data_IF_201039317112
#
_entry.id   IF_201039317112
#
_cell.length_a   1.000
_cell.length_b   1.000
_cell.length_c   1.000
_cell.angle_alpha   90.00
_cell.angle_beta   90.00
_cell.angle_gamma   90.00
#
_symmetry.space_group_name_H-M   'P 1'
#
loop_
_entity.id
_entity.type
_entity.pdbx_description
1 polymer ?
#
# COMPACT_ATOMS: atom_id res chain seq x y z
N UNK A 1 0.03 34.69 -67.09
CA UNK A 1 0.30 33.45 -68.60
C UNK A 1 1.20 32.56 -67.30
N UNK A 2 1.63 31.92 -67.22
CA UNK A 2 0.35 30.54 -67.36
C UNK A 2 0.93 29.25 -66.58
N UNK A 3 1.05 29.13 -65.41
CA UNK A 3 1.33 27.58 -64.57
C UNK A 3 0.53 26.71 -64.66
N UNK A 4 0.15 26.60 -65.49
CA UNK A 4 -1.12 25.66 -65.75
C UNK A 4 -0.88 24.53 -67.69
N UNK A 5 0.63 24.51 -67.52
CA UNK A 5 0.84 24.01 -68.77
C UNK A 5 1.90 22.43 -68.88
N UNK A 6 1.95 22.48 -67.59
CA UNK A 6 2.99 20.96 -67.25
C UNK A 6 1.54 19.49 -67.62
N UNK A 7 0.22 19.98 -67.12
CA UNK A 7 -0.14 18.54 -67.32
C UNK A 7 -1.35 18.26 -68.30
N UNK A 8 -0.99 18.92 -69.36
CA UNK A 8 -1.40 19.17 -71.02
C UNK A 8 -0.69 18.12 -71.82
N UNK A 9 0.19 17.79 -71.21
CA UNK A 9 1.36 16.82 -72.24
C UNK A 9 1.65 15.77 -71.89
N UNK A 10 0.93 15.13 -70.58
CA UNK A 10 1.30 14.06 -69.73
C UNK A 10 0.44 13.11 -71.08
N UNK A 11 0.85 11.56 -71.21
CA UNK A 11 0.06 10.63 -71.85
C UNK A 11 -1.17 10.46 -71.31
N UNK A 12 -2.01 9.94 -72.23
CA UNK A 12 -3.07 9.03 -71.18
C UNK A 12 -2.82 7.98 -70.21
N UNK A 13 -1.68 7.04 -70.56
CA UNK A 13 -0.80 5.94 -69.93
C UNK A 13 -0.07 6.81 -68.72
N UNK A 14 0.59 7.84 -68.99
CA UNK A 14 1.26 8.51 -67.61
C UNK A 14 0.46 8.97 -66.40
N UNK A 15 -0.81 9.75 -67.45
CA UNK A 15 -1.76 9.95 -65.90
C UNK A 15 -2.28 8.78 -65.60
N UNK A 16 -2.68 7.80 -65.94
CA UNK A 16 -2.97 6.44 -65.38
C UNK A 16 -1.90 5.99 -64.69
N UNK A 17 -0.98 5.93 -64.64
CA UNK A 17 0.31 5.52 -63.93
C UNK A 17 -0.07 6.40 -62.75
N UNK A 18 0.62 7.98 -62.64
CA UNK A 18 0.54 8.51 -61.89
C UNK A 18 -0.59 8.81 -60.86
N UNK A 19 -1.90 8.55 -61.25
CA UNK A 19 -2.94 8.80 -60.70
C UNK A 19 -2.94 7.16 -59.60
N UNK A 20 -2.50 5.83 -60.05
CA UNK A 20 -1.94 4.69 -59.51
C UNK A 20 -1.36 4.93 -58.12
N UNK A 21 0.01 5.89 -58.55
CA UNK A 21 0.66 6.15 -57.33
C UNK A 21 0.21 6.54 -56.56
N UNK A 22 -0.49 7.93 -56.78
CA UNK A 22 -1.65 8.86 -56.04
C UNK A 22 -2.11 7.77 -54.72
N UNK A 23 -3.08 6.90 -55.33
CA UNK A 23 -4.07 6.32 -54.80
C UNK A 23 -3.41 5.13 -54.32
N UNK A 24 -1.77 4.39 -54.23
CA UNK A 24 -0.93 3.68 -53.92
C UNK A 24 -1.09 4.60 -52.64
N UNK A 25 -0.30 5.94 -52.72
CA UNK A 25 0.26 6.07 -51.59
C UNK A 25 -0.82 6.91 -51.13
N UNK A 26 -2.34 7.62 -51.29
CA UNK A 26 -3.11 7.46 -50.16
C UNK A 26 -3.56 6.71 -49.20
N UNK A 27 -3.57 4.65 -49.95
CA UNK A 27 -4.29 4.28 -49.38
C UNK A 27 -3.01 3.30 -48.17
N UNK A 28 -1.46 3.80 -48.60
CA UNK A 28 -0.31 3.21 -47.66
C UNK A 28 -0.23 4.56 -46.53
N UNK A 29 -0.96 5.92 -46.53
CA UNK A 29 -1.02 7.10 -45.62
C UNK A 29 -2.00 6.51 -44.64
N UNK A 30 -3.42 6.47 -45.36
CA UNK A 30 -4.52 5.88 -44.62
C UNK A 30 -4.29 4.29 -43.93
N UNK A 31 -3.68 3.56 -44.02
CA UNK A 31 -2.93 2.23 -43.57
C UNK A 31 -1.82 2.71 -42.81
N UNK A 32 -0.89 3.74 -42.67
CA UNK A 32 -0.13 3.87 -41.30
C UNK A 32 -1.29 5.01 -40.85
N UNK A 33 -2.02 5.33 -40.60
CA UNK A 33 -2.56 6.14 -40.27
C UNK A 33 -3.74 5.40 -39.11
N UNK A 34 -4.17 4.68 -39.77
CA UNK A 34 -5.40 3.78 -39.07
C UNK A 34 -4.77 2.73 -38.83
N UNK A 35 -4.08 1.61 -39.28
CA UNK A 35 -3.40 0.46 -38.91
C UNK A 35 -2.65 0.52 -37.39
N UNK A 36 -1.93 1.68 -36.70
CA UNK A 36 -1.64 1.80 -35.37
C UNK A 36 -3.20 1.66 -34.54
N UNK A 37 -3.46 2.49 -34.55
CA UNK A 37 -5.33 2.69 -33.91
C UNK A 37 -5.97 1.19 -33.54
N UNK A 38 -6.39 0.80 -35.37
CA UNK A 38 -6.88 -0.72 -35.12
C UNK A 38 -6.63 -1.57 -34.51
N UNK A 39 -4.72 -2.06 -35.08
CA UNK A 39 -3.79 -2.58 -34.16
C UNK A 39 -3.77 -2.60 -32.03
N UNK A 40 -4.36 -1.11 -31.83
CA UNK A 40 -4.53 -1.18 -30.74
C UNK A 40 -5.54 -1.74 -30.31
N UNK A 41 -6.85 -1.83 -31.23
CA UNK A 41 -7.84 -2.03 -30.65
C UNK A 41 -8.48 -3.36 -30.77
N UNK A 42 -7.22 -4.37 -31.83
CA UNK A 42 -7.28 -5.57 -31.90
C UNK A 42 -6.71 -6.93 -31.38
N UNK A 43 -5.20 -5.98 -30.87
CA UNK A 43 -4.26 -6.91 -29.32
C UNK A 43 -5.51 -6.73 -28.31
N UNK A 44 -5.90 -8.42 -27.92
CA UNK A 44 -6.64 -8.29 -26.72
C UNK A 44 -5.54 -8.10 -25.79
N UNK A 45 -5.93 -6.97 -25.78
CA UNK A 45 -5.26 -5.95 -24.48
C UNK A 45 -5.53 -6.70 -23.33
N UNK A 46 -4.77 -7.50 -22.45
CA UNK A 46 -5.24 -7.88 -21.18
C UNK A 46 -5.90 -7.09 -20.31
N UNK A 47 -6.64 -6.42 -19.44
CA UNK A 47 -7.27 -5.91 -18.33
C UNK A 47 -7.60 -6.37 -17.24
N UNK A 48 -6.29 -5.88 -16.43
CA UNK A 48 -6.26 -6.45 -14.76
C UNK A 48 -6.80 -5.61 -13.69
N UNK A 49 -7.95 -5.27 -13.46
CA UNK A 49 -8.74 -4.53 -12.12
C UNK A 49 -8.00 -5.20 -10.90
N UNK A 50 -7.49 -4.38 -10.47
CA UNK A 50 -6.93 -5.14 -8.83
C UNK A 50 -8.18 -3.76 -7.54
N UNK A 51 -9.29 -4.35 -7.50
CA UNK A 51 -10.03 -4.11 -6.17
C UNK A 51 -9.71 -4.35 -5.03
N UNK A 52 -9.63 -3.63 -3.64
CA UNK A 52 -9.48 -3.96 -2.78
C UNK A 52 -10.81 -3.89 -1.77
N UNK A 53 -11.54 -4.71 -1.75
CA UNK A 53 -12.85 -4.99 -0.77
C UNK A 53 -12.52 -4.74 0.44
N UNK A 54 -12.83 -3.98 1.32
CA UNK A 54 -12.66 -3.88 2.38
C UNK A 54 -13.73 -4.79 3.03
N UNK A 55 -13.85 -5.95 3.85
CA UNK A 55 -15.08 -6.62 4.12
C UNK A 55 -15.54 -6.13 5.99
N UNK A 56 -14.33 -5.93 6.70
CA UNK A 56 -14.50 -5.48 7.86
C UNK A 56 -13.45 -4.24 8.18
N UNK A 57 -13.57 -3.10 9.15
CA UNK A 57 -12.70 -2.14 9.23
C UNK A 57 -13.52 -1.49 11.02
N UNK A 58 -12.27 -1.99 12.07
CA UNK A 58 -12.78 -1.29 13.56
C UNK A 58 -11.70 -0.87 13.99
N UNK A 59 -11.81 0.28 14.80
CA UNK A 59 -10.62 0.54 15.90
C UNK A 59 -10.89 0.21 17.08
N UNK A 60 -9.84 -0.40 17.86
CA UNK A 60 -10.12 -0.62 19.03
C UNK A 60 -9.03 -0.32 20.36
N UNK A 61 -8.54 -0.63 21.60
CA UNK A 61 -7.91 -0.08 22.50
C UNK A 61 -8.10 1.61 22.85
N UNK A 62 -6.72 1.42 23.88
CA UNK A 62 -7.01 2.95 24.14
C UNK A 62 -6.53 3.90 23.30
N UNK A 63 -7.35 5.09 23.44
CA UNK A 63 -7.47 6.24 22.43
C UNK A 63 -7.54 5.52 21.09
N UNK A 64 -8.18 4.34 20.34
CA UNK A 64 -8.51 3.84 19.24
C UNK A 64 -7.03 3.43 18.68
N UNK A 65 -5.85 3.45 19.10
CA UNK A 65 -4.65 2.89 18.62
C UNK A 65 -4.40 1.81 17.86
N UNK A 66 -5.64 0.89 17.55
CA UNK A 66 -5.06 -0.56 16.96
C UNK A 66 -6.55 -0.54 15.76
N UNK A 67 -6.22 -0.58 14.56
CA UNK A 67 -7.12 -1.09 13.41
C UNK A 67 -6.88 -2.15 13.27
N UNK A 68 -8.85 -3.09 13.78
CA UNK A 68 -8.45 -4.58 13.33
C UNK A 68 -9.32 -3.84 11.89
N UNK A 69 -9.19 -4.45 10.55
CA UNK A 69 -9.36 -5.15 9.02
C UNK A 69 -9.24 -6.47 8.63
N UNK A 70 -10.12 -6.45 7.51
CA UNK A 70 -9.85 -7.33 6.70
C UNK A 70 -10.54 -7.26 5.41
N UNK A 71 -9.54 -7.69 4.48
CA UNK A 71 -9.65 -7.73 3.21
C UNK A 71 -9.86 -9.00 2.17
N UNK A 72 -10.65 -8.42 1.57
CA UNK A 72 -10.66 -9.70 0.21
C UNK A 72 -9.09 -10.48 -0.76
N UNK A 73 -7.95 -8.99 -0.60
CA UNK A 73 -7.33 -9.79 -1.11
C UNK A 73 -5.81 -8.81 -0.92
N UNK A 74 -4.63 -9.43 -0.85
CA UNK A 74 -3.71 -8.76 -0.08
C UNK A 74 -3.12 -7.19 -0.71
N UNK A 75 -4.16 -6.79 -1.66
CA UNK A 75 -3.44 -5.42 -2.21
C UNK A 75 -3.04 -4.01 -1.52
N UNK A 76 -1.99 -3.87 -0.95
CA UNK A 76 -1.48 -2.44 -0.05
C UNK A 76 -2.41 -2.07 0.44
N UNK A 77 -3.20 -2.21 1.41
CA UNK A 77 -4.02 -0.93 2.25
C UNK A 77 -2.50 -0.15 3.35
N UNK A 78 -3.31 0.95 3.95
CA UNK A 78 -2.39 1.69 4.78
C UNK A 78 -3.23 1.92 5.54
N UNK A 79 -3.00 1.79 7.07
CA UNK A 79 -3.32 2.53 8.41
C UNK A 79 -2.35 3.46 8.83
N UNK A 80 -3.04 4.81 8.70
CA UNK A 80 -2.25 6.01 8.80
C UNK A 80 -2.95 6.17 10.27
N UNK A 81 -2.10 7.23 10.68
CA UNK A 81 -3.14 8.72 11.74
C UNK A 81 -4.39 8.58 12.00
N UNK A 82 -5.27 9.13 10.73
CA UNK A 82 -6.44 9.85 11.10
C UNK A 82 -7.38 8.57 9.89
N UNK A 83 -6.74 7.88 8.70
CA UNK A 83 -7.33 7.44 7.41
C UNK A 83 -7.09 5.57 7.52
N UNK A 84 -8.04 5.14 6.68
CA UNK A 84 -7.49 3.67 6.25
C UNK A 84 -7.59 3.52 4.86
N UNK A 85 -6.67 3.27 3.84
CA UNK A 85 -7.10 3.65 3.03
C UNK A 85 -6.33 2.61 1.73
N UNK A 86 -7.58 1.99 0.58
CA UNK A 86 -7.08 1.18 0.22
C UNK A 86 -6.97 1.16 -1.61
N UNK A 87 -6.45 1.04 -1.97
CA UNK A 87 -5.94 1.21 -3.38
C UNK A 87 -6.66 0.33 -4.62
N UNK A 88 -7.32 0.98 -5.45
CA UNK A 88 -8.29 0.62 -6.93
C UNK A 88 -7.25 0.72 -8.16
N UNK A 89 -6.69 -0.07 -8.69
CA UNK A 89 -5.97 0.04 -9.89
C UNK A 89 -6.41 -0.66 -11.00
N UNK A 90 -6.32 -0.32 -12.35
CA UNK A 90 -6.91 -0.55 -13.68
C UNK A 90 -5.42 -0.75 -14.66
N UNK A 91 -5.04 -1.93 -14.78
CA UNK A 91 -3.41 -2.42 -15.31
C UNK A 91 -3.95 -2.78 -17.12
N UNK A 92 -3.30 -2.33 -17.93
CA UNK A 92 -3.69 -2.88 -19.61
C UNK A 92 -1.97 -3.33 -20.24
N UNK A 93 -2.38 -4.18 -20.50
CA UNK A 93 -1.18 -5.20 -21.29
C UNK A 93 -0.87 -6.35 -19.78
N UNK A 94 -0.49 -7.08 -20.07
CA UNK A 94 0.30 -8.14 -19.38
C UNK A 94 0.95 -7.57 -18.92
N UNK A 95 1.40 -8.05 -17.81
CA UNK A 95 2.55 -7.31 -17.08
C UNK A 95 2.98 -6.39 -16.82
N UNK A 96 2.24 -5.13 -17.18
CA UNK A 96 2.19 -4.00 -16.94
C UNK A 96 1.99 -3.59 -15.49
N UNK A 97 3.10 -3.20 -14.98
CA UNK A 97 3.34 -2.16 -13.64
C UNK A 97 2.92 -0.96 -13.53
N UNK A 98 2.68 -0.29 -14.77
CA UNK A 98 1.82 1.54 -15.00
C UNK A 98 0.16 1.51 -14.70
N UNK A 99 -0.40 1.59 -14.13
CA UNK A 99 -1.65 1.68 -13.68
C UNK A 99 -2.70 2.73 -14.77
N UNK A 100 -3.34 2.74 -15.44
CA UNK A 100 -4.32 3.60 -16.51
C UNK A 100 -5.25 4.56 -15.64
N UNK A 101 -5.80 3.71 -14.72
CA UNK A 101 -6.77 4.09 -13.76
C UNK A 101 -6.24 4.25 -12.21
N UNK A 102 -5.73 4.77 -11.44
CA UNK A 102 -5.54 4.72 -9.79
C UNK A 102 -6.54 5.32 -8.84
N UNK A 103 -7.49 5.14 -8.09
CA UNK A 103 -8.32 5.89 -7.05
C UNK A 103 -7.84 5.38 -5.61
N UNK A 104 -7.97 5.59 -4.80
CA UNK A 104 -8.04 5.30 -3.20
C UNK A 104 -9.32 5.22 -2.63
N UNK A 105 -9.77 4.37 -1.77
CA UNK A 105 -11.24 4.57 -1.12
C UNK A 105 -10.49 4.89 0.23
N UNK A 106 -10.92 5.98 1.02
CA UNK A 106 -10.33 6.53 2.30
C UNK A 106 -11.11 6.45 2.88
N UNK A 107 -10.98 5.62 3.96
CA UNK A 107 -11.83 5.50 4.92
C UNK A 107 -11.62 6.16 5.98
N UNK A 108 -12.43 7.19 7.19
CA UNK A 108 -11.95 7.78 8.68
C UNK A 108 -12.54 6.74 9.58
N UNK A 109 -11.26 6.88 10.25
CA UNK A 109 -11.27 5.95 11.28
C UNK A 109 -11.58 6.60 12.50
N UNK A 110 -11.81 7.73 12.29
CA UNK A 110 -12.78 8.44 13.48
C UNK A 110 -14.34 8.32 13.30
N UNK A 111 -14.40 8.21 12.06
CA UNK A 111 -16.09 7.98 11.65
C UNK A 111 -16.42 7.21 10.66
N UNK A 112 -15.97 5.69 10.72
CA UNK A 112 -16.19 4.47 10.38
C UNK A 112 -17.31 4.30 10.11
N UNK A 113 -18.46 4.51 10.54
CA UNK A 113 -19.38 4.45 9.82
C UNK A 113 -20.23 5.26 8.18
N UNK A 114 -18.93 6.62 8.34
CA UNK A 114 -19.50 7.01 7.16
C UNK A 114 -18.98 6.19 5.80
N UNK A 115 -19.63 5.99 4.48
CA UNK A 115 -18.80 5.14 3.29
C UNK A 115 -17.36 6.73 3.32
N UNK A 116 -16.58 5.43 2.80
CA UNK A 116 -15.34 5.89 2.44
C UNK A 116 -15.52 6.91 1.19
N UNK A 117 -14.15 8.11 1.34
CA UNK A 117 -14.22 8.81 0.19
C UNK A 117 -13.55 8.57 -0.77
N UNK A 118 -14.01 8.40 -2.08
CA UNK A 118 -13.16 7.76 -3.13
C UNK A 118 -12.05 8.80 -3.74
N UNK A 119 -11.15 9.16 -3.81
CA UNK A 119 -10.07 9.87 -4.48
C UNK A 119 -9.86 9.58 -5.77
N UNK A 120 -9.95 10.23 -7.10
CA UNK A 120 -8.93 9.67 -8.70
C UNK A 120 -7.76 10.44 -8.45
N UNK A 121 -6.78 9.52 -8.49
CA UNK A 121 -5.48 10.36 -8.06
C UNK A 121 -5.20 10.60 -9.81
N UNK A 122 -5.16 10.18 -10.76
CA UNK A 122 -5.19 9.89 -12.51
C UNK A 122 -5.54 11.42 -12.80
N UNK A 123 -6.82 11.79 -12.01
CA UNK A 123 -7.69 12.78 -12.52
C UNK A 123 -6.79 13.85 -11.83
N UNK A 124 -6.23 14.24 -10.43
CA UNK A 124 -5.54 14.58 -9.40
C UNK A 124 -4.08 15.40 -10.52
N UNK A 125 -3.18 13.97 -10.86
CA UNK A 125 -2.19 14.24 -11.56
C UNK A 125 -2.35 14.50 -12.82
N UNK A 126 -3.10 14.78 -13.17
CA UNK A 126 -3.61 15.69 -14.58
C UNK A 126 -3.76 17.13 -14.62
N UNK A 127 -4.22 16.84 -13.62
CA UNK A 127 -4.17 18.84 -12.86
C UNK A 127 -3.20 19.37 -11.96
N UNK A 128 -1.99 18.52 -12.00
CA UNK A 128 -0.95 18.97 -11.33
C UNK A 128 -0.18 19.27 -11.77
N UNK A 129 0.25 18.54 -13.00
CA UNK A 129 1.32 18.39 -13.90
C UNK A 129 0.54 17.56 -15.05
N UNK A 130 0.65 18.22 -16.35
CA UNK A 130 0.43 17.14 -17.01
C UNK A 130 1.39 16.54 -17.96
N UNK A 131 2.45 16.75 -17.53
CA UNK A 131 3.60 16.70 -18.48
C UNK A 131 4.64 14.99 -17.37
N UNK A 132 3.74 14.93 -16.61
CA UNK A 132 4.15 13.34 -15.74
C UNK A 132 2.78 12.65 -15.50
N UNK A 133 3.34 11.24 -15.42
CA UNK A 133 2.17 9.87 -15.21
C UNK A 133 2.92 9.27 -13.84
N UNK A 134 2.15 8.65 -13.65
CA UNK A 134 2.50 7.08 -12.26
C UNK A 134 3.20 6.55 -13.14
N UNK A 135 4.44 6.19 -12.53
CA UNK A 135 5.65 5.69 -12.76
C UNK A 135 4.67 4.60 -11.95
N UNK A 136 4.65 4.32 -10.41
CA UNK A 136 3.93 3.49 -9.87
C UNK A 136 2.69 3.49 -8.86
N UNK A 137 1.70 2.57 -8.68
CA UNK A 137 0.89 2.37 -7.73
C UNK A 137 0.26 3.44 -6.77
N UNK A 138 1.49 2.95 -5.82
CA UNK A 138 1.37 4.33 -4.43
C UNK A 138 2.44 2.95 -3.52
N UNK A 139 3.62 3.76 -3.29
CA UNK A 139 4.88 3.75 -2.64
C UNK A 139 4.67 3.71 -1.20
N UNK A 140 4.00 4.65 -0.33
CA UNK A 140 3.94 4.12 1.33
C UNK A 140 2.94 5.48 1.35
N UNK A 141 2.60 5.51 2.71
CA UNK A 141 1.85 6.28 3.41
C UNK A 141 2.26 6.71 4.91
N UNK A 142 2.07 8.00 4.89
CA UNK A 142 2.83 8.65 6.11
C UNK A 142 2.09 9.64 6.64
N UNK A 143 2.02 9.72 8.37
CA UNK A 143 1.28 10.85 8.78
C UNK A 143 2.28 11.54 9.67
N UNK A 144 2.11 12.97 9.36
CA UNK A 144 2.81 14.42 9.50
C UNK A 144 1.59 15.36 10.48
N UNK A 145 2.41 16.05 11.85
CA UNK A 145 1.35 16.70 12.52
C UNK A 145 0.01 16.49 11.92
N UNK A 146 -0.53 15.19 12.54
CA UNK A 146 -1.65 15.14 12.54
C UNK A 146 -2.49 14.76 11.35
N UNK A 147 -1.71 15.08 9.95
CA UNK A 147 -2.27 14.62 8.45
C UNK A 147 -2.05 13.95 7.89
N UNK A 148 -2.63 13.31 7.03
CA UNK A 148 -2.16 12.00 6.43
C UNK A 148 -2.16 12.21 4.91
N UNK A 149 -0.94 11.17 4.60
CA UNK A 149 -0.47 11.26 2.90
C UNK A 149 -0.40 10.55 2.38
N UNK A 150 -0.43 10.14 1.24
CA UNK A 150 -0.09 8.68 0.00
C UNK A 150 0.45 9.57 -0.89
N UNK A 151 1.83 8.42 -0.73
CA UNK A 151 2.97 9.34 -2.04
C UNK A 151 3.03 8.50 -2.72
N UNK A 152 3.42 8.57 -4.12
CA UNK A 152 3.82 8.56 -5.41
C UNK A 152 4.89 8.85 -6.04
N UNK A 153 5.42 7.80 -7.23
CA UNK A 153 6.55 8.12 -8.07
C UNK A 153 5.82 8.11 -9.02
N UNK A 154 6.85 9.46 -10.17
CA UNK A 154 5.96 10.35 -10.89
C UNK A 154 7.17 10.22 -11.82
N UNK A 155 6.98 9.92 -13.63
CA UNK A 155 7.96 9.75 -14.61
C UNK A 155 7.35 10.86 -15.69
N UNK A 156 8.26 11.27 -16.18
CA UNK A 156 8.29 12.34 -17.55
C UNK A 156 7.55 11.59 -18.68
N UNK A 157 6.62 11.85 -19.20
CA UNK A 157 6.08 11.14 -20.54
C UNK A 157 6.83 11.01 -21.36
N UNK A 158 8.24 12.29 -21.25
CA UNK A 158 8.85 12.40 -22.39
C UNK A 158 10.56 12.06 -21.92
N UNK A 159 10.32 11.85 -21.01
CA UNK A 159 11.97 11.65 -20.45
C UNK A 159 11.78 11.00 -19.64
N UNK A 160 12.23 9.46 -19.31
CA UNK A 160 11.81 8.15 -18.36
C UNK A 160 12.59 8.52 -17.42
N UNK A 161 13.93 8.95 -17.29
CA UNK A 161 15.00 10.02 -16.19
C UNK A 161 14.52 10.85 -15.53
N UNK A 162 13.47 11.66 -15.84
CA UNK A 162 13.05 12.41 -15.30
C UNK A 162 11.80 11.85 -14.02
N UNK A 163 12.48 11.61 -12.94
CA UNK A 163 11.35 10.88 -12.01
C UNK A 163 10.96 11.95 -10.38
N UNK A 164 10.22 12.08 -10.08
CA UNK A 164 10.38 12.71 -8.74
C UNK A 164 9.05 11.85 -7.80
N UNK A 165 9.00 11.77 -6.95
CA UNK A 165 7.77 11.86 -5.91
C UNK A 165 7.10 12.74 -5.22
N UNK A 166 6.33 12.64 -4.95
CA UNK A 166 4.94 13.67 -4.65
C UNK A 166 3.84 13.02 -3.58
N UNK A 167 3.65 13.80 -2.71
CA UNK A 167 2.44 13.45 -1.46
C UNK A 167 1.08 13.91 -1.95
N UNK A 168 0.01 13.44 -1.93
CA UNK A 168 -1.13 13.88 -1.63
C UNK A 168 -1.98 13.74 -0.41
N UNK A 169 -1.95 14.98 0.05
CA UNK A 169 -3.18 15.07 1.57
C UNK A 169 -4.20 14.96 0.91
N UNK A 170 -4.62 13.59 1.71
CA UNK A 170 -5.78 12.51 1.65
C UNK A 170 -7.09 13.45 2.38
N UNK A 171 -6.94 14.76 3.14
CA UNK A 171 -8.29 15.41 3.29
C UNK A 171 -8.45 16.47 2.44
N UNK A 172 -7.24 17.79 2.02
CA UNK A 172 -7.56 18.58 0.85
C UNK A 172 -7.43 18.37 -0.39
N UNK A 173 -6.68 16.78 -0.60
CA UNK A 173 -6.72 16.85 -2.00
C UNK A 173 -5.50 16.91 -2.64
N UNK A 174 -4.98 17.58 -2.43
CA UNK A 174 -3.55 18.86 -2.77
C UNK A 174 -2.67 17.72 -2.86
N UNK A 175 -1.80 17.64 -4.04
CA UNK A 175 -0.55 17.41 -4.42
C UNK A 175 0.36 18.00 -4.10
N UNK A 176 1.40 17.49 -2.76
CA UNK A 176 2.94 18.39 -2.89
C UNK A 176 4.01 17.66 -2.97
N UNK A 177 5.16 18.54 -2.75
CA UNK A 177 6.32 17.65 -2.62
C UNK A 177 6.40 16.37 -1.27
N UNK A 178 6.75 15.11 -1.44
CA UNK A 178 6.61 14.03 -0.35
C UNK A 178 7.77 14.57 0.37
N UNK A 179 7.30 14.24 2.09
CA UNK A 179 8.96 14.16 2.88
C UNK A 179 9.83 12.94 2.06
N UNK A 180 10.57 12.98 2.54
CA UNK A 180 11.70 12.12 2.40
C UNK A 180 11.69 10.84 3.09
N UNK A 181 11.99 9.06 2.82
CA UNK A 181 11.45 8.17 3.14
C UNK A 181 12.32 8.30 4.84
N UNK A 182 13.08 8.58 5.11
CA UNK A 182 14.38 8.84 6.29
C UNK A 182 13.35 9.50 7.36
N UNK A 183 12.69 10.55 6.81
CA UNK A 183 11.46 11.84 7.84
C UNK A 183 10.33 11.06 8.38
N UNK A 184 10.06 9.69 7.70
CA UNK A 184 8.80 9.02 7.57
C UNK A 184 8.44 7.57 7.94
N UNK A 185 10.19 6.78 7.72
CA UNK A 185 9.38 5.74 8.29
C UNK A 185 10.07 5.42 9.63
N UNK A 186 9.00 4.67 10.12
CA UNK A 186 9.04 3.85 11.26
C UNK A 186 10.07 2.85 11.63
N UNK A 187 11.27 3.35 12.09
CA UNK A 187 12.38 2.20 12.39
C UNK A 187 12.27 1.25 13.39
N UNK A 188 11.37 1.07 14.06
CA UNK A 188 10.98 -0.29 14.96
C UNK A 188 9.50 -0.79 14.36
N UNK A 189 9.31 -1.74 14.41
CA UNK A 189 8.31 -2.68 14.44
C UNK A 189 7.42 -3.23 15.84
N UNK A 190 5.98 -2.39 15.55
CA UNK A 190 5.69 -2.26 16.80
C UNK A 190 4.71 -3.53 17.70
N UNK A 191 4.89 -4.66 17.12
CA UNK A 191 4.33 -5.91 17.88
C UNK A 191 5.50 -6.87 17.63
N UNK A 192 7.07 -6.16 17.63
CA UNK A 192 8.07 -7.49 17.62
C UNK A 192 8.75 -7.20 18.86
N UNK A 193 9.11 -8.20 19.41
CA UNK A 193 9.33 -8.07 20.84
C UNK A 193 10.56 -9.22 21.16
N UNK A 194 11.44 -9.46 20.04
CA UNK A 194 11.95 -10.67 19.82
C UNK A 194 13.28 -11.38 21.00
N UNK A 195 13.58 -12.50 21.55
CA UNK A 195 14.15 -12.78 22.54
C UNK A 195 13.40 -12.85 23.87
N UNK A 196 12.36 -12.74 24.05
CA UNK A 196 11.71 -12.68 25.19
C UNK A 196 10.70 -13.79 25.29
N UNK A 197 10.27 -14.39 26.24
CA UNK A 197 8.97 -15.42 26.68
C UNK A 197 7.79 -14.68 25.83
N UNK A 198 7.32 -12.69 25.44
CA UNK A 198 6.13 -12.29 25.07
C UNK A 198 6.33 -12.66 23.79
N UNK A 199 7.42 -12.60 22.93
CA UNK A 199 7.70 -13.15 21.33
C UNK A 199 7.56 -14.62 21.40
N UNK A 200 7.91 -15.29 22.11
CA UNK A 200 7.47 -16.93 22.33
C UNK A 200 5.79 -17.18 22.59
N UNK A 201 5.40 -16.20 23.82
CA UNK A 201 4.15 -16.44 23.66
C UNK A 201 3.05 -16.15 22.82
N UNK A 202 3.33 -15.44 21.83
CA UNK A 202 2.63 -14.91 20.77
C UNK A 202 2.73 -16.07 19.49
N UNK A 203 4.15 -16.54 19.23
CA UNK A 203 4.02 -17.24 18.15
C UNK A 203 3.57 -18.94 18.82
N UNK A 204 3.38 -19.09 19.75
CA UNK A 204 2.92 -20.60 20.64
C UNK A 204 1.24 -20.19 20.51
N UNK A 205 0.63 -19.13 20.74
CA UNK A 205 -0.85 -19.05 20.40
C UNK A 205 -1.30 -19.06 18.95
N UNK A 206 0.30 -19.00 17.21
CA UNK A 206 0.06 -18.93 16.56
C UNK A 206 -0.18 -17.84 15.70
N UNK A 207 0.00 -16.18 16.72
CA UNK A 207 0.07 -15.08 15.88
C UNK A 207 1.51 -14.63 14.83
N UNK A 208 1.24 -14.15 14.64
CA UNK A 208 2.32 -13.21 13.72
C UNK A 208 2.18 -12.18 14.21
N UNK A 209 3.56 -11.63 14.92
CA UNK A 209 3.46 -10.42 15.63
C UNK A 209 4.89 -9.82 15.02
N UNK A 210 4.99 -9.06 14.04
CA UNK A 210 6.03 -8.18 13.70
C UNK A 210 5.31 -6.69 13.39
N UNK A 211 5.31 -5.97 11.70
CA UNK A 211 4.59 -5.15 11.65
C UNK A 211 3.27 -4.96 11.99
N UNK A 212 2.60 -6.00 11.81
CA UNK A 212 0.86 -6.02 12.53
C UNK A 212 0.60 -7.24 12.94
N UNK A 213 -0.30 -7.73 13.80
CA UNK A 213 -0.48 -8.83 14.96
C UNK A 213 -1.74 -9.69 13.67
N UNK A 214 -1.40 -10.62 13.06
CA UNK A 214 -2.09 -11.40 12.31
C UNK A 214 -2.00 -12.79 12.78
N UNK A 215 -3.21 -14.19 12.66
CA UNK A 215 -3.32 -15.23 12.82
C UNK A 215 -3.07 -16.15 11.71
N UNK A 216 -2.02 -17.12 12.13
CA UNK A 216 -1.50 -18.40 11.13
C UNK A 216 -2.84 -19.67 11.44
N UNK A 217 -3.59 -19.66 10.76
CA UNK A 217 -4.67 -20.90 10.30
C UNK A 217 -3.61 -21.96 10.53
N UNK A 218 -3.00 -22.09 9.79
CA UNK A 218 -2.23 -22.99 9.80
C UNK A 218 -1.19 -24.18 10.32
N UNK A 219 -1.26 -22.94 11.85
CA UNK A 219 -0.25 -23.20 12.68
C UNK A 219 -0.75 -24.59 13.63
N UNK A 220 -0.03 -25.05 14.08
CA UNK A 220 -0.62 -26.25 15.19
C UNK A 220 -0.52 -25.81 16.63
N UNK A 221 -0.15 -24.43 16.82
CA UNK A 221 0.04 -23.46 18.12
C UNK A 221 -1.48 -24.09 19.00
N UNK A 222 -1.03 -23.37 20.11
CA UNK A 222 -2.12 -23.68 21.25
C UNK A 222 -3.16 -22.87 20.85
N UNK A 223 -4.43 -23.40 21.44
CA UNK A 223 -5.93 -23.34 21.09
C UNK A 223 -6.50 -23.09 22.32
N UNK A 224 -6.00 -23.18 23.32
CA UNK A 224 -6.66 -23.19 24.90
C UNK A 224 -6.82 -21.65 25.01
N UNK A 225 -8.36 -21.26 25.39
CA UNK A 225 -8.39 -19.68 25.15
C UNK A 225 -8.12 -18.96 26.42
N UNK A 226 -6.80 -19.33 26.61
CA UNK A 226 -6.21 -18.90 27.92
C UNK A 226 -5.73 -17.05 27.89
N UNK A 227 -6.26 -16.75 26.58
CA UNK A 227 -5.41 -14.48 26.83
C UNK A 227 -6.62 -14.26 27.37
N UNK A 228 -5.70 -12.97 27.48
CA UNK A 228 -6.69 -11.68 27.84
C UNK A 228 -6.84 -11.21 26.36
N UNK A 229 -6.28 -11.29 25.41
CA UNK A 229 -6.39 -10.71 23.89
C UNK A 229 -8.00 -11.74 23.33
N UNK A 230 -7.58 -12.82 23.70
CA UNK A 230 -9.19 -13.95 23.25
C UNK A 230 -10.05 -13.49 24.09
N UNK A 231 -9.85 -13.16 25.39
CA UNK A 231 -11.13 -13.04 26.15
C UNK A 231 -11.91 -11.71 25.87
N UNK A 232 -10.98 -10.72 25.56
CA UNK A 232 -11.52 -9.44 25.15
C UNK A 232 -12.23 -9.17 24.37
N UNK A 233 -11.05 -9.70 22.95
CA UNK A 233 -11.59 -9.45 21.79
C UNK A 233 -11.89 -10.83 21.23
N UNK A 234 -12.89 -11.71 21.64
CA UNK A 234 -13.19 -12.69 20.80
C UNK A 234 -13.69 -12.75 19.26
N UNK A 235 -14.37 -11.46 19.14
CA UNK A 235 -15.09 -11.55 17.42
C UNK A 235 -13.65 -11.06 16.45
N UNK A 236 -12.07 -10.62 17.26
CA UNK A 236 -11.52 -10.44 16.29
C UNK A 236 -10.76 -11.84 15.79
N UNK A 237 -10.57 -12.55 16.74
CA UNK A 237 -9.49 -13.68 17.12
C UNK A 237 -10.16 -14.77 15.90
N UNK A 238 -11.48 -14.73 16.13
CA UNK A 238 -12.74 -16.09 15.26
C UNK A 238 -12.54 -15.26 13.97
N UNK A 239 -12.24 -14.21 13.84
CA UNK A 239 -12.33 -13.27 12.33
C UNK A 239 -10.98 -13.23 11.44
N UNK A 240 -9.64 -13.12 12.52
CA UNK A 240 -8.64 -13.15 11.96
C UNK A 240 -7.52 -13.87 11.72
N UNK A 241 -8.46 -14.60 10.09
CA UNK A 241 -8.36 -15.14 9.39
C UNK A 241 -8.13 -14.75 8.20
N UNK A 242 -7.06 -15.66 6.87
CA UNK A 242 -6.60 -15.00 5.64
C UNK A 242 -5.51 -13.56 5.67
N UNK A 243 -6.40 -12.56 5.33
CA UNK A 243 -6.16 -11.48 5.16
C UNK A 243 -6.79 -10.43 6.27
N UNK A 244 -7.21 -10.90 7.55
CA UNK A 244 -7.37 -10.10 8.81
C UNK A 244 -6.13 -9.39 9.27
N UNK A 245 -5.86 -8.64 9.64
CA UNK A 245 -5.02 -7.71 10.57
C UNK A 245 -5.13 -6.95 11.39
N UNK A 246 -4.24 -6.98 12.55
CA UNK A 246 -4.52 -5.74 13.49
C UNK A 246 -2.97 -4.67 13.18
N UNK A 247 -2.88 -3.31 13.17
CA UNK A 247 -1.84 -2.79 12.99
C UNK A 247 -2.27 -1.25 13.62
N UNK A 248 -1.20 -0.73 14.42
CA UNK A 248 -1.15 0.61 15.12
C UNK A 248 -1.06 1.83 13.65
N UNK A 249 -1.84 3.07 14.15
CA UNK A 249 -2.22 3.97 13.85
C UNK A 249 -1.02 4.83 13.89
N UNK A 250 -0.39 5.61 12.91
CA UNK A 250 0.56 6.04 12.92
C UNK A 250 0.59 7.48 13.49
N UNK A 251 1.88 8.27 13.93
CA UNK A 251 1.74 9.43 14.74
C UNK A 251 1.31 9.22 16.11
N UNK A 252 0.68 9.94 16.70
CA UNK A 252 0.85 9.39 18.20
C UNK A 252 0.06 8.53 18.78
N UNK A 253 -0.16 7.89 17.95
CA UNK A 253 -1.00 6.54 18.44
C UNK A 253 0.20 5.96 18.23
N UNK A 254 1.15 5.70 17.75
CA UNK A 254 2.45 4.77 17.39
C UNK A 254 2.88 4.84 19.05
N UNK A 255 2.95 4.62 20.29
CA UNK A 255 3.56 5.21 21.10
C UNK A 255 4.42 3.42 21.50
N UNK A 256 5.76 3.33 21.35
CA UNK A 256 6.18 2.03 21.68
C UNK A 256 6.18 1.91 23.80
N UNK A 257 5.85 2.68 24.27
CA UNK A 257 5.67 2.14 25.24
C UNK A 257 4.33 1.80 25.46
N UNK A 258 3.21 1.96 25.16
CA UNK A 258 1.89 2.16 25.47
C UNK A 258 1.36 0.55 24.45
N UNK A 259 2.03 0.34 23.62
CA UNK A 259 1.99 -0.54 22.87
C UNK A 259 2.75 -1.81 23.48
N UNK A 260 3.76 -2.02 24.29
CA UNK A 260 4.69 -2.87 24.98
C UNK A 260 4.04 -2.79 26.47
N UNK A 261 3.00 -2.13 26.72
CA UNK A 261 2.06 -2.47 27.83
C UNK A 261 1.13 -3.14 27.85
N UNK A 262 0.31 -3.08 26.62
CA UNK A 262 -0.98 -3.35 25.84
C UNK A 262 -0.26 -4.77 25.32
N UNK A 263 0.58 -4.97 24.47
CA UNK A 263 1.10 -6.40 24.66
C UNK A 263 1.16 -7.35 25.79
N UNK A 264 1.89 -6.74 27.03
CA UNK A 264 2.37 -7.61 28.02
C UNK A 264 0.66 -7.97 28.93
N UNK A 265 -0.41 -7.08 28.25
CA UNK A 265 -1.82 -7.41 29.22
C UNK A 265 -2.39 -8.15 27.90
N UNK A 266 -2.07 -8.29 26.64
CA UNK A 266 -3.12 -9.45 25.81
C UNK A 266 -2.36 -10.56 25.80
N UNK A 267 -1.31 -10.79 26.07
CA UNK A 267 -0.56 -12.22 26.13
C UNK A 267 -0.63 -13.02 27.56
N UNK A 268 -0.92 -11.60 28.77
CA UNK A 268 -0.72 -12.58 30.09
C UNK A 268 -2.18 -13.67 29.71
N UNK A 269 -1.96 -14.97 30.52
CA UNK A 269 -3.06 -15.29 30.50
C UNK A 269 -4.52 -14.87 31.32
N UNK A 270 -5.37 -15.32 31.31
CA UNK A 270 -6.86 -14.72 31.91
C UNK A 270 -6.43 -14.72 33.61
N UNK A 271 -6.69 -13.51 34.04
CA UNK A 271 -6.97 -13.01 35.04
C UNK A 271 -5.54 -12.64 35.99
N UNK A 272 -4.32 -12.66 35.21
CA UNK A 272 -3.36 -11.86 35.31
C UNK A 272 -3.03 -10.35 34.24
N UNK A 273 -3.21 -9.93 35.10
CA UNK A 273 -2.87 -8.32 34.71
C UNK A 273 -2.15 -7.98 33.64
N UNK A 274 -1.00 -8.36 33.83
CA UNK A 274 0.18 -8.56 32.94
C UNK A 274 1.13 -9.68 33.05
N UNK A 275 1.97 -10.07 31.70
CA UNK A 275 2.92 -10.65 31.90
C UNK A 275 4.42 -10.05 32.22
N UNK A 276 4.61 -11.14 33.09
CA UNK A 276 5.83 -11.20 33.56
C UNK A 276 7.22 -11.31 32.15
N UNK A 277 7.79 -9.97 31.57
CA UNK A 277 8.26 -10.52 30.19
C UNK A 277 9.64 -10.99 30.98
N UNK A 278 10.48 -11.72 30.41
CA UNK A 278 11.75 -11.64 30.53
C UNK A 278 12.58 -12.13 29.14
N UNK A 279 13.42 -10.94 28.71
CA UNK A 279 14.10 -11.35 27.84
C UNK A 279 15.42 -12.75 28.34
N UNK A 280 15.81 -13.45 27.10
CA UNK A 280 16.59 -14.58 27.30
C UNK A 280 17.82 -14.01 26.33
N UNK A 281 19.43 -14.58 26.59
CA UNK A 281 19.96 -14.28 25.61
C UNK A 281 20.60 -15.43 25.33
N UNK A 282 20.56 -15.55 23.93
CA UNK A 282 20.57 -17.22 23.38
C UNK A 282 22.09 -17.61 23.42
N UNK A 283 22.97 -17.03 23.83
CA UNK A 283 24.30 -17.50 24.17
C UNK A 283 24.71 -17.91 25.01
N UNK A 284 24.07 -17.34 25.74
CA UNK A 284 24.26 -17.01 27.61
C UNK A 284 23.71 -17.40 28.32
N UNK A 285 22.08 -17.98 28.30
CA UNK A 285 21.12 -18.29 28.53
C UNK A 285 20.68 -17.15 30.06
N UNK A 286 21.78 -15.91 29.95
CA UNK A 286 21.34 -14.62 30.74
C UNK A 286 19.25 -14.47 30.77
N UNK A 287 19.23 -14.49 31.80
CA UNK A 287 17.44 -13.76 31.79
C UNK A 287 17.57 -12.76 32.67
N UNK A 288 16.61 -11.48 31.94
CA UNK A 288 16.45 -10.06 32.14
C UNK A 288 15.19 -9.91 32.22
N UNK A 289 14.44 -9.52 33.43
CA UNK A 289 13.23 -8.90 33.42
C UNK A 289 12.88 -7.78 32.70
N UNK A 290 11.97 -7.65 32.15
CA UNK A 290 11.27 -6.58 31.24
C UNK A 290 10.12 -5.92 31.77
N UNK A 291 10.07 -4.76 31.97
CA UNK A 291 9.33 -4.17 33.06
C UNK A 291 8.68 -2.85 31.59
N UNK A 292 9.12 -2.48 30.77
CA UNK A 292 8.82 -1.26 30.33
C UNK A 292 9.73 -1.73 28.89
N UNK A 293 9.19 -0.39 27.64
CA UNK A 293 9.85 -0.83 26.30
C UNK A 293 11.37 -0.05 26.21
N UNK A 294 11.55 0.59 26.97
CA UNK A 294 12.93 1.69 27.54
C UNK A 294 13.94 0.36 27.75
N UNK A 295 13.61 -0.45 28.74
CA UNK A 295 14.63 -1.51 29.38
C UNK A 295 14.95 -2.55 28.06
N UNK A 296 13.51 -2.82 27.14
CA UNK A 296 13.34 -3.72 26.01
C UNK A 296 14.69 -3.27 25.58
N UNK A 297 14.65 -2.31 24.83
CA UNK A 297 15.31 -1.64 24.18
C UNK A 297 16.46 -1.40 24.58
N UNK A 298 17.18 -0.97 25.47
CA UNK A 298 18.31 -1.31 25.98
C UNK A 298 18.97 -2.37 26.27
N UNK A 299 18.68 -3.37 26.46
CA UNK A 299 19.06 -4.61 26.69
C UNK A 299 18.53 -5.25 24.92
N UNK A 300 18.35 -5.25 24.52
CA UNK A 300 18.58 -5.87 23.22
C UNK A 300 19.79 -4.71 22.27
N UNK A 301 20.02 -3.58 22.42
CA UNK A 301 21.09 -2.64 21.60
C UNK A 301 21.98 -3.35 21.90
N UNK A 302 22.51 -3.82 23.28
CA UNK A 302 23.27 -4.13 24.78
C UNK A 302 23.67 -5.84 23.69
N UNK A 303 23.09 -6.41 24.32
CA UNK A 303 22.87 -7.97 23.47
C UNK A 303 23.35 -8.05 21.75
N UNK A 304 22.89 -7.03 21.06
CA UNK A 304 23.05 -7.09 19.10
C UNK A 304 23.79 -7.46 18.79
N UNK A 305 25.22 -7.60 18.97
CA UNK A 305 26.21 -7.98 18.27
C UNK A 305 26.26 -9.64 19.06
N UNK A 306 25.66 -10.06 19.53
CA UNK A 306 25.75 -11.26 20.77
C UNK A 306 24.08 -12.05 20.50
N UNK A 307 23.03 -11.49 19.43
CA UNK A 307 21.59 -11.74 19.03
C UNK A 307 21.68 -12.61 17.83
#
# INVERSE_FOLDING_TARGET
>A
MNRMKYLKSLSFRTKAIVSLILLALFASSVYSYAWPKYVQWKEDHEVQIVKTKVERIETFGSQNRYVFYKTSRPNGSYVLSNHFVTKNAKFVGRGSNQPVELSFDVYDLNHLKNPPKKIDVVKLLQTYDQRYKLDFQARRGYSDNGRDYMVFSLVNKENDKDKKEVALDLESEKIMQALSEDKTETKWVPFSFSYTNLDDITTEYGFISYYYLAYNEDDDGRKDTNLNFLKEYPNYYKDMKGLARVEVRQGEYNNPEAIFQDMRHWFAPVGQDKLDVIATDPKTNEQTPINTYQEYKEWYETHRDHL
#
